data_IF_238329343785
#
_entry.id   IF_238329343785
#
_cell.length_a   1.000
_cell.length_b   1.000
_cell.length_c   1.000
_cell.angle_alpha   90.00
_cell.angle_beta   90.00
_cell.angle_gamma   90.00
#
_symmetry.space_group_name_H-M   'P 1'
#
loop_
_entity.id
_entity.type
_entity.pdbx_description
1 polymer ?
#
# COMPACT_ATOMS: atom_id res chain seq x y z
N UNK A 1 -97.39 -16.60 10.02
CA UNK A 1 -96.11 -16.52 9.76
C UNK A 1 -95.12 -15.59 10.10
N UNK A 2 -94.10 -16.13 10.97
CA UNK A 2 -92.64 -17.37 10.54
C UNK A 2 -91.65 -16.14 9.95
N UNK A 3 -90.32 -15.79 10.19
CA UNK A 3 -89.67 -16.43 11.14
C UNK A 3 -88.31 -16.18 11.19
N UNK A 4 -87.21 -15.92 12.04
CA UNK A 4 -86.93 -16.68 13.47
C UNK A 4 -86.01 -15.74 14.00
N UNK A 5 -85.64 -16.61 15.50
CA UNK A 5 -84.46 -16.35 16.47
C UNK A 5 -83.43 -17.52 16.03
N UNK A 6 -82.04 -16.92 15.98
CA UNK A 6 -81.42 -17.54 17.15
C UNK A 6 -79.78 -16.90 17.42
N UNK A 7 -79.19 -17.15 18.53
CA UNK A 7 -79.24 -17.16 19.99
C UNK A 7 -77.42 -16.21 20.20
N UNK A 8 -77.84 -16.60 21.72
CA UNK A 8 -76.08 -16.44 22.44
C UNK A 8 -75.49 -17.66 22.67
N UNK A 9 -74.15 -17.53 22.21
CA UNK A 9 -73.36 -18.30 22.96
C UNK A 9 -72.04 -18.00 23.71
N UNK A 10 -72.08 -18.41 24.75
CA UNK A 10 -71.20 -17.45 25.90
C UNK A 10 -69.39 -17.90 25.45
N UNK A 11 -68.73 -16.81 26.30
CA UNK A 11 -67.61 -16.59 26.61
C UNK A 11 -67.17 -18.00 27.34
N UNK A 12 -65.90 -19.05 26.97
CA UNK A 12 -65.96 -19.76 27.82
C UNK A 12 -63.89 -19.97 27.48
N UNK A 13 -63.28 -19.01 28.65
CA UNK A 13 -62.24 -19.22 28.13
C UNK A 13 -61.61 -20.33 29.13
N UNK A 14 -60.34 -20.87 28.25
CA UNK A 14 -59.43 -22.01 28.80
C UNK A 14 -57.95 -21.02 28.79
N UNK A 15 -57.32 -21.02 29.92
CA UNK A 15 -55.97 -20.65 29.85
C UNK A 15 -55.18 -21.55 29.51
N UNK A 16 -54.17 -21.53 28.77
CA UNK A 16 -53.09 -22.65 28.15
C UNK A 16 -51.84 -22.12 28.51
N UNK A 17 -51.25 -21.69 29.80
CA UNK A 17 -49.45 -21.70 29.63
C UNK A 17 -48.97 -22.49 29.16
N UNK A 18 -48.54 -21.94 27.71
CA UNK A 18 -47.33 -22.86 27.00
C UNK A 18 -46.08 -21.66 27.50
N UNK A 19 -45.43 -22.67 28.33
CA UNK A 19 -44.15 -21.78 28.80
C UNK A 19 -43.37 -21.93 27.08
N UNK A 20 -43.08 -20.85 26.29
CA UNK A 20 -42.00 -20.64 25.28
C UNK A 20 -40.48 -20.38 25.75
N UNK A 21 -40.31 -21.81 25.87
CA UNK A 21 -37.96 -22.00 26.10
C UNK A 21 -37.66 -20.67 24.84
N UNK A 22 -37.56 -20.03 25.09
CA UNK A 22 -36.94 -18.75 24.07
C UNK A 22 -35.07 -19.67 24.39
N UNK A 23 -35.08 -20.74 23.13
CA UNK A 23 -33.96 -20.97 22.41
C UNK A 23 -33.22 -19.81 21.49
N UNK A 24 -32.38 -19.44 22.59
CA UNK A 24 -31.39 -18.34 21.56
C UNK A 24 -31.00 -19.03 20.74
N UNK A 25 -31.56 -18.75 19.32
CA UNK A 25 -30.62 -18.94 17.91
C UNK A 25 -29.86 -18.08 17.95
N UNK A 26 -28.95 -18.32 18.23
CA UNK A 26 -27.50 -17.40 17.75
C UNK A 26 -27.21 -17.32 16.34
N UNK A 27 -27.42 -16.72 15.53
CA UNK A 27 -27.77 -16.49 14.01
C UNK A 27 -25.95 -16.25 13.32
N UNK A 28 -24.92 -17.10 14.16
CA UNK A 28 -23.61 -17.48 13.54
C UNK A 28 -23.46 -16.85 11.85
N UNK A 29 -23.41 -15.49 11.49
CA UNK A 29 -22.71 -15.40 10.42
C UNK A 29 -21.82 -16.20 10.00
N UNK A 30 -21.66 -17.22 9.25
CA UNK A 30 -20.68 -18.10 8.93
C UNK A 30 -20.20 -17.39 7.47
N UNK A 31 -18.57 -16.91 7.81
CA UNK A 31 -18.64 -15.88 7.18
C UNK A 31 -18.15 -17.14 5.77
N UNK A 32 -18.05 -16.62 4.41
CA UNK A 32 -17.84 -16.94 3.22
C UNK A 32 -16.71 -18.03 3.43
N UNK A 33 -15.95 -18.78 4.22
CA UNK A 33 -15.01 -19.71 3.62
C UNK A 33 -14.39 -19.49 2.55
N UNK A 34 -13.47 -18.51 1.93
CA UNK A 34 -12.81 -18.01 0.88
C UNK A 34 -11.51 -19.16 0.55
N UNK A 35 -11.60 -19.99 -0.68
CA UNK A 35 -10.60 -21.44 -0.93
C UNK A 35 -9.27 -20.44 -0.91
N UNK A 36 -8.21 -21.39 -0.11
CA UNK A 36 -7.03 -20.82 -0.51
C UNK A 36 -6.63 -21.28 -1.80
N UNK A 37 -6.40 -19.68 -2.67
CA UNK A 37 -5.76 -19.61 -3.81
C UNK A 37 -4.30 -20.02 -3.80
N UNK A 38 -3.82 -20.38 -4.80
CA UNK A 38 -2.11 -20.61 -4.99
C UNK A 38 -1.81 -19.01 -5.59
N UNK A 39 -0.30 -18.97 -5.62
CA UNK A 39 0.15 -17.53 -6.35
C UNK A 39 0.20 -17.95 -7.63
N UNK A 40 -0.01 -17.39 -8.62
CA UNK A 40 -0.02 -17.27 -10.06
C UNK A 40 0.59 -15.72 -10.53
N UNK A 41 1.80 -16.25 -10.88
CA UNK A 41 2.95 -14.98 -10.69
C UNK A 41 3.13 -14.70 -12.15
N UNK A 42 1.95 -14.40 -12.91
CA UNK A 42 1.56 -13.76 -14.28
C UNK A 42 1.50 -12.24 -13.94
N UNK A 43 2.51 -11.90 -15.07
CA UNK A 43 2.20 -9.93 -15.37
C UNK A 43 1.75 -9.61 -16.07
N UNK A 44 0.37 -9.66 -15.78
CA UNK A 44 -0.68 -8.87 -16.68
C UNK A 44 -0.12 -7.54 -17.05
N UNK A 45 -0.71 -7.04 -18.26
CA UNK A 45 -1.23 -5.01 -18.20
C UNK A 45 -2.03 -4.59 -17.63
N UNK A 46 -1.23 -3.77 -17.29
CA UNK A 46 -2.58 -2.50 -16.21
C UNK A 46 -3.79 -2.55 -17.00
N UNK A 47 -5.23 -2.64 -16.14
CA UNK A 47 -6.14 -2.49 -16.34
C UNK A 47 -7.48 -2.50 -15.81
N UNK A 48 -8.39 -2.05 -15.52
CA UNK A 48 -9.56 -1.98 -14.76
C UNK A 48 -10.26 -3.05 -14.27
N UNK A 49 -11.21 -3.42 -13.48
CA UNK A 49 -12.59 -3.97 -12.95
C UNK A 49 -12.62 -4.97 -12.07
N UNK A 50 -10.84 -5.35 -10.91
CA UNK A 50 -10.90 -6.09 -9.79
C UNK A 50 -9.81 -7.11 -10.56
N UNK A 51 -9.92 -8.09 -9.59
CA UNK A 51 -8.56 -9.39 -9.74
C UNK A 51 -8.95 -10.02 -11.02
N UNK A 52 -8.01 -10.08 -12.07
CA UNK A 52 -7.92 -11.09 -13.00
C UNK A 52 -7.59 -12.13 -13.07
N UNK A 53 -7.53 -13.08 -12.18
CA UNK A 53 -7.05 -14.30 -12.24
C UNK A 53 -4.99 -14.62 -11.72
N UNK A 54 -4.55 -13.72 -12.15
CA UNK A 54 -3.06 -13.21 -11.15
C UNK A 54 -3.36 -13.63 -9.86
N UNK A 55 -2.30 -13.95 -9.06
CA UNK A 55 -2.32 -13.28 -7.55
C UNK A 55 -0.54 -13.92 -7.23
N UNK A 56 -0.58 -12.59 -5.73
CA UNK A 56 1.00 -12.59 -5.21
C UNK A 56 1.00 -12.76 -4.00
N UNK A 57 1.09 -13.58 -3.28
CA UNK A 57 0.88 -13.45 -1.41
C UNK A 57 2.42 -12.75 -1.16
N UNK A 58 3.34 -12.52 -1.69
CA UNK A 58 4.40 -11.68 -1.47
C UNK A 58 3.68 -10.41 -1.01
N UNK A 59 5.22 -9.17 -0.12
CA UNK A 59 5.04 -8.28 0.00
C UNK A 59 5.26 -7.36 -0.67
N UNK A 60 4.46 -6.23 -1.53
CA UNK A 60 4.30 -5.59 -2.69
C UNK A 60 4.58 -4.27 -2.04
N UNK A 61 4.35 -4.05 -1.05
CA UNK A 61 4.80 -2.37 -0.01
C UNK A 61 5.02 -2.81 1.29
N UNK A 62 6.57 -2.47 1.40
CA UNK A 62 7.05 -2.33 2.80
C UNK A 62 7.32 -1.00 3.53
N UNK A 63 7.18 -0.81 4.60
CA UNK A 63 7.48 0.13 5.49
C UNK A 63 7.95 -0.07 7.00
N UNK A 64 9.44 0.37 7.11
CA UNK A 64 10.50 0.23 7.82
C UNK A 64 9.90 0.67 9.44
N UNK A 65 9.44 2.15 8.64
CA UNK A 65 8.48 3.37 9.33
C UNK A 65 7.10 3.16 9.69
N UNK A 66 6.72 4.47 10.05
CA UNK A 66 4.99 4.85 9.77
C UNK A 66 4.76 5.30 8.10
N UNK A 67 3.68 4.81 7.78
CA UNK A 67 3.06 5.05 6.37
C UNK A 67 1.81 5.93 6.40
N UNK A 68 2.16 7.25 5.76
CA UNK A 68 1.11 8.64 6.01
C UNK A 68 0.23 8.50 4.63
N UNK A 69 -0.50 8.34 4.10
CA UNK A 69 -1.34 8.68 2.67
C UNK A 69 -2.01 10.16 2.57
N UNK A 70 -0.94 11.02 2.68
CA UNK A 70 -1.91 12.22 2.90
C UNK A 70 -2.93 12.53 1.50
N UNK A 71 -2.23 12.04 0.58
CA UNK A 71 -3.38 12.06 -0.82
C UNK A 71 -2.71 10.41 -1.75
N UNK A 72 -3.84 9.94 -2.38
CA UNK A 72 -3.56 8.48 -2.54
C UNK A 72 -5.00 7.69 -2.93
N UNK A 73 -5.11 6.91 -3.60
CA UNK A 73 -6.61 5.97 -3.80
C UNK A 73 -5.83 4.62 -3.33
N UNK A 74 -4.91 3.76 -3.43
CA UNK A 74 -4.77 2.54 -3.27
C UNK A 74 -3.11 2.04 -3.17
N UNK A 75 -3.04 0.66 -2.53
CA UNK A 75 -2.07 0.09 -2.77
C UNK A 75 -2.55 -1.10 -3.28
N UNK A 76 -2.07 -2.20 -4.48
CA UNK A 76 -2.20 -3.55 -4.11
C UNK A 76 -1.19 -4.41 -3.74
N UNK A 77 -1.55 -5.36 -3.44
CA UNK A 77 -0.87 -6.57 -3.48
C UNK A 77 -0.79 -6.96 -1.68
N UNK A 78 0.38 -7.98 -0.94
CA UNK A 78 0.52 -7.33 0.31
C UNK A 78 0.84 -6.20 0.93
N UNK A 79 0.65 -5.33 1.69
CA UNK A 79 0.62 -4.35 2.46
C UNK A 79 1.19 -4.54 3.65
N UNK A 80 3.16 -3.91 4.14
CA UNK A 80 3.17 -4.40 5.38
C UNK A 80 3.71 -2.94 6.12
N UNK A 81 3.62 -2.18 7.06
CA UNK A 81 4.04 -1.26 7.67
C UNK A 81 4.13 -1.62 9.70
N UNK A 82 5.40 -1.46 9.38
CA UNK A 82 6.25 -1.99 10.80
C UNK A 82 5.56 -0.62 12.10
N UNK A 83 5.88 0.21 11.44
CA UNK A 83 5.17 1.60 12.19
C UNK A 83 3.65 1.36 12.48
N UNK A 84 3.32 2.82 12.54
CA UNK A 84 1.88 3.17 12.25
C UNK A 84 1.37 3.82 11.16
N UNK A 85 0.01 3.08 10.70
CA UNK A 85 -0.32 3.57 9.36
C UNK A 85 -2.06 4.71 9.68
N UNK A 86 -1.96 5.87 8.74
CA UNK A 86 -2.82 6.90 8.58
C UNK A 86 -3.06 7.49 7.06
N UNK A 87 -4.22 7.21 6.65
CA UNK A 87 -4.90 7.58 5.94
C UNK A 87 -5.87 8.78 5.72
N UNK A 88 -5.91 10.08 4.97
CA UNK A 88 -6.39 11.18 5.03
C UNK A 88 -8.12 10.65 4.25
N UNK A 89 -8.05 9.61 3.97
CA UNK A 89 -9.29 9.66 3.44
C UNK A 89 -10.16 8.32 2.60
N UNK A 90 -10.71 8.45 1.90
CA UNK A 90 -11.01 6.59 1.41
C UNK A 90 -9.75 6.02 0.37
N UNK A 91 -9.28 4.52 0.85
CA UNK A 91 -8.07 4.06 0.32
C UNK A 91 -8.14 2.26 0.06
N UNK A 92 -8.22 2.16 -1.07
CA UNK A 92 -8.35 0.60 -1.47
C UNK A 92 -6.76 -0.03 -0.91
N UNK A 93 -6.80 -1.35 -0.32
CA UNK A 93 -5.56 -2.20 0.43
C UNK A 93 -5.84 -3.91 -0.35
N UNK A 94 -4.73 -3.96 -1.03
CA UNK A 94 -4.93 -5.91 -1.20
C UNK A 94 -5.28 -5.37 -2.57
N UNK A 95 -6.17 -4.73 -3.43
CA UNK A 95 -7.17 -5.22 -4.73
C UNK A 95 -7.00 -3.89 -4.80
N UNK A 96 -6.61 -3.23 -6.25
CA UNK A 96 -6.53 -2.38 -7.01
C UNK A 96 -7.91 -2.47 -7.86
N UNK A 97 -8.69 -0.95 -8.15
CA UNK A 97 -9.78 -0.23 -8.79
C UNK A 97 -9.52 -0.59 -10.14
N UNK A 98 -7.91 -0.12 -10.63
CA UNK A 98 -7.01 -0.02 -11.87
C UNK A 98 -5.87 -0.40 -11.45
N UNK A 99 -5.33 -1.26 -12.28
CA UNK A 99 -3.72 -1.56 -11.90
C UNK A 99 -3.25 -2.63 -12.18
N UNK A 100 -2.11 -3.63 -12.12
CA UNK A 100 -1.65 -5.06 -12.46
C UNK A 100 -2.88 -6.01 -12.20
N UNK A 101 -3.80 -5.91 -11.12
CA UNK A 101 -5.40 -7.06 -10.96
C UNK A 101 -4.32 -7.89 -10.25
N UNK A 102 -3.12 -8.04 -9.67
CA UNK A 102 -2.30 -9.23 -9.12
C UNK A 102 -2.53 -8.64 -7.69
N UNK A 103 -3.37 -9.16 -7.43
CA UNK A 103 -4.47 -9.59 -6.18
C UNK A 103 -4.10 -10.86 -5.17
N UNK A 104 -3.45 -10.43 -3.34
CA UNK A 104 -3.24 -11.50 -2.98
C UNK A 104 -4.55 -12.53 -2.89
N UNK A 105 -4.32 -13.87 -2.71
CA UNK A 105 -5.31 -14.45 -2.58
C UNK A 105 -6.61 -14.46 -2.01
N UNK A 106 -7.73 -14.69 -1.89
CA UNK A 106 -9.08 -14.13 -1.83
C UNK A 106 -9.35 -14.74 -0.22
N UNK A 107 -9.27 -13.65 0.57
CA UNK A 107 -9.00 -14.24 2.30
C UNK A 107 -7.72 -14.16 3.04
N UNK A 108 -6.95 -13.88 2.20
CA UNK A 108 -5.72 -14.13 2.89
C UNK A 108 -5.43 -12.85 3.69
N UNK A 109 -4.08 -12.61 4.01
CA UNK A 109 -3.51 -11.33 4.60
C UNK A 109 -3.21 -10.51 3.49
N UNK A 110 -3.80 -9.61 3.53
CA UNK A 110 -3.34 -7.93 2.50
C UNK A 110 -2.80 -6.76 3.34
N UNK A 111 -3.41 -7.27 4.97
CA UNK A 111 -2.67 -5.79 5.41
C UNK A 111 -2.21 -6.82 6.80
N UNK A 112 -1.14 -5.72 7.05
CA UNK A 112 -0.33 -5.67 8.35
C UNK A 112 -0.24 -4.60 8.59
N UNK A 113 -0.04 -4.27 9.75
CA UNK A 113 0.30 -3.09 10.38
C UNK A 113 1.04 -3.31 12.09
N UNK A 114 2.36 -2.94 12.28
CA UNK A 114 3.01 -3.40 13.53
C UNK A 114 2.55 -2.25 14.55
N UNK A 115 2.65 -1.20 14.72
CA UNK A 115 1.61 0.37 15.22
C UNK A 115 0.12 0.35 15.11
N UNK A 116 -0.52 1.53 15.82
CA UNK A 116 -1.37 1.79 15.26
C UNK A 116 -1.90 1.80 14.05
N UNK A 117 -3.16 1.98 14.31
CA UNK A 117 -4.15 2.52 12.42
C UNK A 117 -4.70 3.69 12.87
N UNK A 118 -4.31 4.75 12.46
CA UNK A 118 -4.53 6.34 13.67
C UNK A 118 -5.80 6.97 12.90
N UNK A 119 -5.76 7.16 11.57
CA UNK A 119 -6.74 7.82 11.14
C UNK A 119 -6.82 7.11 9.64
N UNK A 120 -8.37 7.27 8.95
CA UNK A 120 -8.69 6.71 7.20
C UNK A 120 -9.94 6.03 7.62
N UNK A 121 -10.28 5.51 6.22
CA UNK A 121 -11.48 4.52 5.51
C UNK A 121 -10.56 3.62 4.81
N UNK A 122 -10.55 2.51 4.82
CA UNK A 122 -9.40 1.08 4.18
C UNK A 122 -10.39 0.62 3.99
N UNK A 123 -10.30 -0.25 2.59
CA UNK A 123 -11.24 -0.80 1.77
C UNK A 123 -10.32 -1.55 1.40
N UNK A 124 -10.24 -3.07 2.38
CA UNK A 124 -9.06 -3.64 2.57
C UNK A 124 -9.51 -5.28 1.99
N UNK A 125 -9.10 -5.99 0.38
CA UNK A 125 -9.48 -7.05 -0.19
C UNK A 125 -10.96 -6.71 -0.44
N UNK A 126 -11.05 -5.70 -0.97
CA UNK A 126 -12.21 -5.17 -2.18
C UNK A 126 -12.99 -6.68 -2.97
N UNK A 127 -14.03 -6.59 -2.66
CA UNK A 127 -14.70 -7.81 -3.15
C UNK A 127 -14.44 -9.09 -3.25
N UNK A 128 -13.47 -9.64 -2.50
CA UNK A 128 -12.66 -10.88 -2.34
C UNK A 128 -12.39 -11.67 -0.78
N UNK A 129 -12.41 -10.22 -0.08
CA UNK A 129 -12.40 -10.34 1.60
C UNK A 129 -10.57 -10.46 1.96
N UNK A 130 -10.56 -9.85 2.90
CA UNK A 130 -8.75 -10.31 3.56
C UNK A 130 -9.04 -9.84 4.78
N UNK A 131 -7.84 -10.61 5.86
CA UNK A 131 -7.49 -10.52 7.00
C UNK A 131 -6.58 -9.44 7.42
N UNK A 132 -7.06 -8.39 7.67
CA UNK A 132 -5.98 -7.72 8.84
C UNK A 132 -5.61 -7.35 9.90
N UNK A 133 -3.93 -7.30 9.86
CA UNK A 133 -3.42 -7.50 11.44
C UNK A 133 -3.13 -6.12 12.03
N UNK A 134 -3.16 -5.91 13.31
CA UNK A 134 -2.77 -5.11 13.86
C UNK A 134 -2.27 -5.03 14.40
N UNK A 135 -0.85 -4.59 15.51
CA UNK A 135 -0.24 -4.77 16.30
C UNK A 135 -0.69 -3.80 17.86
N UNK A 136 -1.16 -2.87 17.63
CA UNK A 136 -1.43 -1.86 17.91
C UNK A 136 -3.12 -1.98 17.88
N UNK A 137 -3.64 -0.48 18.50
CA UNK A 137 -4.97 -0.38 18.23
C UNK A 137 -5.55 0.75 16.87
N UNK A 138 -6.42 0.33 16.76
CA UNK A 138 -7.25 0.99 15.67
C UNK A 138 -7.81 2.22 16.31
N UNK A 139 -7.57 3.60 16.23
CA UNK A 139 -7.97 5.10 16.10
C UNK A 139 -9.95 4.86 16.51
N UNK A 140 -10.43 6.07 17.34
CA UNK A 140 -11.52 6.27 17.26
C UNK A 140 -12.11 7.24 15.99
N UNK A 141 -12.95 6.56 15.08
CA UNK A 141 -13.29 7.03 13.83
C UNK A 141 -12.80 6.71 12.40
N UNK A 142 -12.12 5.38 12.61
CA UNK A 142 -11.32 4.82 12.03
C UNK A 142 -11.82 3.90 11.16
N UNK A 143 -12.72 3.81 9.78
CA UNK A 143 -13.21 2.50 9.47
C UNK A 143 -12.16 1.90 8.71
N UNK A 144 -12.14 0.34 8.89
CA UNK A 144 -11.82 -0.79 7.97
C UNK A 144 -13.07 -1.50 7.59
N UNK A 145 -12.83 -1.94 6.03
CA UNK A 145 -13.59 -2.93 5.65
C UNK A 145 -13.38 -4.01 4.92
N UNK A 146 -13.45 -5.47 5.67
CA UNK A 146 -12.90 -6.01 5.71
C UNK A 146 -13.60 -7.40 4.68
N UNK A 147 -14.32 -6.76 4.00
CA UNK A 147 -15.30 -7.70 2.88
C UNK A 147 -15.39 -8.92 2.86
N UNK A 148 -16.04 -9.32 3.66
CA UNK A 148 -16.28 -11.13 4.60
C UNK A 148 -14.72 -11.37 5.26
N UNK A 149 -13.93 -10.62 5.40
CA UNK A 149 -12.66 -11.57 6.07
C UNK A 149 -12.78 -10.96 7.52
N UNK A 150 -11.26 -11.23 8.04
CA UNK A 150 -11.10 -11.03 9.41
C UNK A 150 -10.51 -9.39 9.81
N UNK A 151 -10.64 -8.88 11.07
CA UNK A 151 -9.97 -8.03 11.06
C UNK A 151 -9.14 -8.41 12.95
N UNK A 152 -7.90 -8.39 13.40
CA UNK A 152 -7.17 -8.76 14.71
C UNK A 152 -6.39 -6.96 14.97
N UNK A 153 -6.77 -6.94 15.71
CA UNK A 153 -6.10 -5.77 16.37
C UNK A 153 -5.54 -6.07 17.90
N UNK A 154 -4.29 -5.30 18.41
CA UNK A 154 -3.97 -5.55 19.70
C UNK A 154 -3.13 -6.83 19.62
N UNK A 155 -2.68 -7.17 18.68
CA UNK A 155 -1.75 -8.07 18.43
C UNK A 155 -0.40 -8.33 19.08
N UNK A 156 0.17 -7.35 19.60
CA UNK A 156 1.22 -6.75 19.14
C UNK A 156 2.25 -6.75 18.31
N UNK A 157 3.56 -6.22 17.76
CA UNK A 157 3.62 -5.76 16.77
C UNK A 157 4.37 -7.17 15.78
N UNK A 158 5.53 -7.91 16.85
CA UNK A 158 5.89 -9.41 16.09
C UNK A 158 4.48 -10.34 15.39
N UNK A 159 3.72 -10.51 16.63
CA UNK A 159 2.31 -11.08 16.17
C UNK A 159 1.27 -10.51 14.91
N UNK A 160 1.52 -8.99 14.54
CA UNK A 160 1.04 -8.72 13.82
C UNK A 160 1.76 -8.97 11.86
N UNK A 161 3.25 -8.41 12.51
CA UNK A 161 4.02 -8.98 10.98
C UNK A 161 4.24 -10.16 10.83
N UNK A 162 4.03 -10.91 11.61
CA UNK A 162 4.53 -12.37 11.55
C UNK A 162 5.78 -13.02 10.76
N UNK A 163 6.01 -13.37 9.43
CA UNK A 163 6.60 -14.09 8.71
C UNK A 163 7.51 -12.85 7.87
N UNK A 164 6.69 -11.15 8.16
CA UNK A 164 7.39 -9.98 7.82
C UNK A 164 8.43 -9.66 8.64
N UNK A 165 8.29 -10.23 9.62
CA UNK A 165 8.60 -9.41 11.53
C UNK A 165 11.10 -9.60 10.96
N UNK A 166 11.29 -8.55 10.57
CA UNK A 166 12.44 -8.36 10.30
C UNK A 166 12.51 -8.40 8.66
N UNK A 167 11.91 -7.79 8.08
CA UNK A 167 11.89 -8.05 7.07
C UNK A 167 12.69 -6.66 6.33
N UNK A 168 12.40 -5.12 7.23
CA UNK A 168 13.62 -4.07 7.35
C UNK A 168 14.54 -4.86 7.05
N UNK A 169 15.64 -5.77 7.64
CA UNK A 169 16.39 -5.65 8.23
C UNK A 169 17.49 -6.47 6.85
N UNK A 170 16.65 -7.13 5.74
CA UNK A 170 17.39 -7.75 4.35
C UNK A 170 17.83 -6.13 3.43
N UNK A 171 17.07 -5.60 3.64
CA UNK A 171 16.66 -4.38 2.34
C UNK A 171 18.24 -3.77 2.48
N UNK A 172 19.10 -3.26 3.51
CA UNK A 172 20.61 -3.01 3.29
C UNK A 172 21.54 -3.86 3.16
N UNK A 173 21.19 -4.86 3.38
CA UNK A 173 22.36 -5.99 2.65
C UNK A 173 21.70 -6.23 1.57
N UNK A 174 20.80 -6.52 0.91
CA UNK A 174 20.58 -6.57 -0.62
C UNK A 174 20.91 -5.56 -1.34
N UNK A 175 20.15 -4.34 -0.71
CA UNK A 175 20.79 -3.18 -1.78
C UNK A 175 22.42 -2.76 -2.01
N UNK A 176 22.85 -3.00 -0.74
CA UNK A 176 24.71 -3.36 -1.00
C UNK A 176 25.17 -4.60 -1.75
N UNK A 177 24.65 -5.69 -1.94
CA UNK A 177 24.72 -6.54 -2.51
C UNK A 177 24.49 -6.24 -4.22
N UNK A 178 23.35 -5.39 -5.04
CA UNK A 178 23.13 -4.99 -5.95
C UNK A 178 24.19 -3.79 -6.58
N UNK A 179 24.81 -3.02 -5.49
CA UNK A 179 25.42 -2.17 -5.70
C UNK A 179 27.35 -2.35 -5.50
N UNK A 180 27.29 -3.33 -4.82
CA UNK A 180 28.62 -4.06 -5.01
C UNK A 180 28.88 -4.66 -6.53
N UNK A 181 28.26 -4.99 -7.04
CA UNK A 181 28.15 -5.60 -8.85
C UNK A 181 28.64 -4.45 -9.79
N UNK A 182 29.81 -4.48 -10.55
CA UNK A 182 30.19 -3.84 -11.69
C UNK A 182 28.81 -3.69 -12.69
N UNK A 183 28.59 -2.20 -12.67
CA UNK A 183 27.55 -1.80 -14.01
C UNK A 183 28.61 -2.39 -15.55
N UNK A 184 27.36 -2.49 -16.40
CA UNK A 184 27.60 -3.27 -17.63
C UNK A 184 26.63 -2.33 -18.39
N UNK A 185 25.94 -1.64 -18.19
CA UNK A 185 25.27 -0.49 -18.95
C UNK A 185 26.01 0.92 -18.66
N UNK A 186 25.28 2.04 -19.09
CA UNK A 186 25.65 3.34 -19.82
C UNK A 186 24.66 4.54 -19.14
N UNK A 187 24.94 5.43 -18.54
CA UNK A 187 23.95 6.64 -18.37
C UNK A 187 24.25 7.34 -19.47
N UNK A 188 23.12 7.58 -20.46
CA UNK A 188 23.60 9.29 -21.12
C UNK A 188 22.53 10.16 -21.37
N UNK A 189 22.99 11.37 -20.49
CA UNK A 189 22.02 12.54 -20.80
C UNK A 189 22.21 13.53 -22.15
N UNK A 190 21.14 13.73 -22.34
CA UNK A 190 20.62 14.35 -23.10
C UNK A 190 19.51 15.59 -23.18
N UNK A 191 19.91 16.81 -22.80
CA UNK A 191 18.92 17.32 -22.55
C UNK A 191 17.72 17.27 -21.10
N UNK A 192 16.71 16.95 -21.83
CA UNK A 192 15.88 16.26 -20.50
C UNK A 192 15.48 15.11 -20.53
N UNK A 193 16.23 14.13 -21.55
CA UNK A 193 16.48 12.98 -21.48
C UNK A 193 17.51 11.84 -20.58
N UNK A 194 17.13 11.30 -20.04
CA UNK A 194 18.36 9.98 -18.84
C UNK A 194 18.25 8.91 -19.88
N UNK A 195 18.77 8.67 -21.11
CA UNK A 195 19.07 7.38 -21.41
C UNK A 195 19.72 6.31 -20.55
N UNK A 196 19.25 4.62 -20.11
CA UNK A 196 19.69 3.48 -19.76
C UNK A 196 20.09 2.87 -20.67
N UNK A 197 21.29 2.78 -21.22
CA UNK A 197 21.80 2.29 -22.44
C UNK A 197 22.30 1.23 -22.17
N UNK A 198 21.93 -0.28 -22.13
CA UNK A 198 22.11 -1.66 -21.92
C UNK A 198 23.31 -2.16 -22.43
N UNK A 199 23.97 -3.28 -22.41
CA UNK A 199 25.05 -3.98 -23.28
C UNK A 199 24.60 -4.81 -24.52
N UNK A 200 23.64 -4.47 -24.48
CA UNK A 200 22.33 -5.75 -25.63
C UNK A 200 22.36 -7.15 -24.94
N UNK A 201 23.56 -7.89 -24.30
CA UNK A 201 23.43 -9.33 -24.31
C UNK A 201 23.55 -9.55 -23.02
N UNK A 202 23.28 -9.05 -21.82
CA UNK A 202 23.79 -9.60 -20.68
C UNK A 202 21.91 -9.60 -20.11
N UNK A 203 21.93 -10.93 -19.19
CA UNK A 203 21.04 -11.44 -18.47
C UNK A 203 20.51 -9.87 -17.08
N UNK A 204 21.65 -8.97 -17.03
CA UNK A 204 21.27 -8.55 -15.65
C UNK A 204 21.86 -7.37 -16.53
N UNK A 205 21.58 -6.01 -16.31
CA UNK A 205 21.86 -5.00 -17.14
C UNK A 205 21.94 -3.96 -15.64
N UNK A 206 23.11 -3.67 -15.13
CA UNK A 206 23.32 -2.73 -14.09
C UNK A 206 24.33 -1.37 -14.72
N UNK A 207 23.02 -0.67 -14.04
CA UNK A 207 23.43 0.83 -14.55
C UNK A 207 23.95 1.81 -12.76
N UNK A 208 24.77 2.72 -12.98
CA UNK A 208 25.16 3.22 -11.85
C UNK A 208 24.74 4.88 -12.05
N UNK A 209 23.71 5.38 -11.56
CA UNK A 209 22.87 6.32 -11.85
C UNK A 209 22.92 7.29 -10.54
N UNK A 210 23.74 8.69 -11.00
CA UNK A 210 23.29 10.25 -9.77
C UNK A 210 22.09 10.15 -9.91
N UNK A 211 21.21 10.24 -8.95
CA UNK A 211 20.21 11.18 -8.61
C UNK A 211 19.37 11.88 -8.91
N UNK A 212 20.53 13.27 -9.45
CA UNK A 212 20.24 14.24 -10.62
C UNK A 212 20.08 13.61 -12.05
N UNK A 213 20.14 12.92 -12.11
CA UNK A 213 20.19 12.47 -13.63
C UNK A 213 18.33 11.97 -13.29
N UNK A 214 17.17 11.98 -12.98
CA UNK A 214 16.12 11.52 -12.56
C UNK A 214 15.08 12.97 -12.61
N UNK A 215 16.39 14.18 -12.73
CA UNK A 215 15.24 15.50 -12.50
C UNK A 215 15.40 15.85 -11.49
N UNK A 216 14.48 17.20 -11.21
CA UNK A 216 14.56 17.85 -10.02
C UNK A 216 12.99 18.71 -10.20
N UNK A 217 12.77 19.67 -9.04
CA UNK A 217 11.09 20.21 -9.23
C UNK A 217 11.90 21.67 -10.56
N UNK A 218 10.97 22.04 -11.32
CA UNK A 218 11.33 22.50 -12.37
C UNK A 218 11.99 22.02 -14.08
N UNK A 219 12.55 20.88 -13.60
CA UNK A 219 13.51 20.12 -14.39
C UNK A 219 12.98 18.47 -14.42
N UNK A 220 11.51 18.82 -15.88
CA UNK A 220 11.55 17.08 -15.66
C UNK A 220 12.52 16.48 -16.91
N UNK A 221 12.18 15.43 -16.14
CA UNK A 221 13.16 14.51 -17.37
C UNK A 221 12.06 13.26 -18.02
N UNK A 222 12.79 12.70 -19.10
CA UNK A 222 12.32 11.38 -19.40
C UNK A 222 13.24 10.35 -19.91
N UNK A 223 12.94 8.79 -18.86
CA UNK A 223 13.89 8.00 -18.59
C UNK A 223 13.90 7.35 -19.78
N UNK A 224 14.83 6.39 -20.78
CA UNK A 224 14.27 5.30 -21.89
C UNK A 224 15.31 4.45 -21.76
N UNK A 225 14.67 3.36 -21.58
CA UNK A 225 15.79 1.83 -21.97
C UNK A 225 15.89 1.83 -23.07
N UNK A 226 17.29 1.75 -23.14
CA UNK A 226 18.04 1.66 -24.77
C UNK A 226 18.95 0.20 -24.76
N UNK A 227 18.60 -0.33 -26.04
CA UNK A 227 19.61 -2.21 -25.97
C UNK A 227 19.54 -2.65 -24.41
N UNK A 228 18.37 -3.02 -23.99
CA UNK A 228 18.26 -3.90 -22.89
C UNK A 228 17.47 -4.86 -23.32
N UNK A 229 18.00 -6.41 -23.41
CA UNK A 229 17.12 -7.16 -23.52
C UNK A 229 15.83 -7.69 -23.21
N UNK A 230 14.82 -8.35 -24.08
CA UNK A 230 13.47 -8.47 -23.33
C UNK A 230 13.48 -9.30 -22.33
N UNK A 231 14.33 -10.00 -22.03
CA UNK A 231 14.40 -10.70 -20.76
C UNK A 231 15.38 -10.63 -19.52
N UNK A 232 16.26 -9.36 -20.06
CA UNK A 232 17.45 -9.03 -18.85
C UNK A 232 16.29 -8.70 -17.45
N UNK A 233 17.05 -8.92 -16.52
CA UNK A 233 16.28 -7.96 -15.17
C UNK A 233 17.44 -6.16 -15.13
N UNK A 234 16.87 -5.37 -14.98
CA UNK A 234 17.29 -3.78 -15.02
C UNK A 234 17.47 -3.94 -13.34
N UNK A 235 18.89 -3.14 -13.25
CA UNK A 235 19.01 -2.72 -12.16
C UNK A 235 19.68 -1.36 -12.20
N UNK A 236 19.03 -0.49 -11.57
CA UNK A 236 20.01 0.82 -11.36
C UNK A 236 20.00 1.17 -10.00
N UNK A 237 21.51 1.37 -9.51
CA UNK A 237 22.30 1.73 -8.75
C UNK A 237 21.74 3.07 -8.45
N UNK A 238 21.50 4.02 -7.49
CA UNK A 238 21.28 5.70 -7.44
C UNK A 238 21.59 5.92 -6.55
N UNK A 239 22.81 6.52 -6.64
CA UNK A 239 23.08 7.29 -5.78
C UNK A 239 23.41 8.79 -5.70
N UNK A 240 23.99 9.19 -4.65
CA UNK A 240 23.33 10.82 -3.81
C UNK A 240 21.96 11.22 -3.82
N UNK A 241 21.38 12.45 -3.71
CA UNK A 241 20.28 13.14 -3.49
C UNK A 241 19.34 12.50 -4.44
N UNK A 242 18.33 12.38 -4.52
CA UNK A 242 17.03 11.65 -5.16
C UNK A 242 15.78 12.91 -4.74
N UNK A 243 16.09 13.79 -6.10
CA UNK A 243 14.55 14.75 -5.62
C UNK A 243 13.84 14.47 -7.43
N UNK A 244 13.92 13.35 -7.55
CA UNK A 244 12.84 12.51 -8.81
C UNK A 244 11.95 13.48 -9.40
N UNK A 245 11.92 13.76 -10.50
CA UNK A 245 10.73 13.95 -11.60
C UNK A 245 10.76 14.07 -12.44
N UNK A 246 10.01 12.73 -13.01
CA UNK A 246 10.27 12.15 -14.06
C UNK A 246 8.46 12.12 -15.43
N UNK A 247 8.55 12.53 -16.26
CA UNK A 247 6.98 12.37 -17.05
C UNK A 247 7.27 11.20 -17.80
N UNK A 248 8.00 10.14 -18.06
CA UNK A 248 7.66 8.96 -18.66
C UNK A 248 8.65 8.16 -18.29
N UNK A 249 8.85 6.94 -18.18
CA UNK A 249 9.37 5.59 -18.99
C UNK A 249 9.46 4.81 -20.14
N UNK A 250 9.94 4.63 -20.97
CA UNK A 250 10.01 4.30 -22.66
C UNK A 250 11.07 3.22 -22.44
N UNK A 251 10.68 2.16 -23.78
CA UNK A 251 11.86 1.48 -23.80
C UNK A 251 12.23 2.17 -25.61
N UNK A 252 13.86 2.16 -26.28
CA UNK A 252 14.23 2.49 -27.61
C UNK A 252 12.73 2.03 -28.40
N UNK A 253 12.51 3.05 -29.28
CA UNK A 253 11.94 2.70 -30.50
C UNK A 253 10.30 2.75 -30.42
N UNK A 254 10.61 2.51 -28.96
CA UNK A 254 8.53 2.89 -28.47
C UNK A 254 7.95 4.01 -28.98
N UNK A 255 6.97 3.37 -29.72
CA UNK A 255 5.60 4.63 -29.68
C UNK A 255 5.69 5.41 -28.91
N UNK A 256 5.16 5.32 -27.95
CA UNK A 256 4.16 5.67 -26.83
C UNK A 256 5.20 5.14 -25.43
N UNK A 257 5.29 6.19 -24.46
CA UNK A 257 5.19 6.18 -23.13
C UNK A 257 4.50 4.63 -22.35
N UNK A 258 5.57 4.39 -21.13
CA UNK A 258 4.85 2.76 -20.74
C UNK A 258 3.85 3.76 -19.58
N UNK A 259 2.33 3.75 -19.92
CA UNK A 259 1.31 4.04 -19.36
C UNK A 259 -0.18 3.38 -19.99
N UNK A 260 -1.04 3.51 -19.08
CA UNK A 260 -2.49 2.42 -18.77
C UNK A 260 -3.00 2.47 -20.49
N UNK A 261 -2.57 4.21 -20.85
CA UNK A 261 -3.25 4.56 -22.23
C UNK A 261 -2.09 4.81 -23.45
N UNK A 262 -0.95 4.10 -22.97
CA UNK A 262 0.12 3.89 -23.73
C UNK A 262 1.05 2.53 -24.18
N UNK A 263 1.98 2.23 -23.79
CA UNK A 263 2.21 0.64 -23.80
C UNK A 263 2.54 0.41 -22.69
N UNK A 264 1.08 -0.57 -22.25
CA UNK A 264 0.70 -1.11 -21.24
C UNK A 264 1.79 -2.07 -20.91
N UNK A 265 1.72 -3.06 -21.69
CA UNK A 265 3.01 -4.27 -22.08
C UNK A 265 4.20 -3.70 -22.00
N UNK A 266 4.72 -3.09 -22.61
CA UNK A 266 5.99 -2.35 -21.86
C UNK A 266 6.00 -2.31 -20.74
N UNK A 267 5.12 -1.54 -19.98
CA UNK A 267 4.81 -1.02 -18.43
C UNK A 267 5.01 -2.52 -17.39
N UNK A 268 4.05 -3.61 -17.75
CA UNK A 268 4.05 -4.39 -16.90
C UNK A 268 5.63 -5.43 -17.18
N UNK A 269 6.29 -5.63 -18.40
CA UNK A 269 7.04 -5.94 -18.88
C UNK A 269 8.35 -5.51 -18.32
N UNK A 270 8.70 -4.37 -18.31
CA UNK A 270 9.67 -3.60 -17.33
C UNK A 270 9.44 -3.20 -16.02
N UNK A 271 8.23 -3.15 -15.27
CA UNK A 271 8.22 -3.14 -14.01
C UNK A 271 8.34 -4.32 -13.12
N UNK A 272 8.05 -5.66 -13.97
CA UNK A 272 8.00 -7.09 -13.35
C UNK A 272 9.65 -7.35 -13.26
N UNK A 273 10.59 -6.65 -14.32
CA UNK A 273 12.33 -6.46 -14.06
C UNK A 273 13.27 -5.67 -13.72
N UNK A 274 12.73 -4.85 -13.21
CA UNK A 274 13.50 -3.34 -13.36
C UNK A 274 13.26 -3.23 -11.45
N UNK A 275 14.64 -2.74 -11.06
CA UNK A 275 15.35 -2.67 -9.48
C UNK A 275 15.55 -0.97 -9.92
N UNK A 276 15.09 0.00 -9.00
CA UNK A 276 15.74 1.25 -8.62
C UNK A 276 16.15 1.07 -7.40
N UNK A 277 17.54 0.96 -6.69
CA UNK A 277 18.27 0.75 -5.75
C UNK A 277 18.67 2.10 -5.42
N UNK A 278 18.08 2.67 -4.32
CA UNK A 278 18.29 3.89 -3.66
C UNK A 278 19.85 4.15 -2.31
N UNK A 279 20.75 3.70 -3.14
CA UNK A 279 21.98 3.80 -2.35
C UNK A 279 22.44 4.12 -1.12
N UNK A 280 22.01 5.78 -1.26
CA UNK A 280 22.37 6.32 -0.42
C UNK A 280 21.46 7.49 0.36
N UNK A 281 20.15 7.99 -0.37
CA UNK A 281 19.62 8.32 -0.07
C UNK A 281 18.65 7.64 0.89
N UNK A 282 18.22 9.37 2.37
CA UNK A 282 16.98 7.98 3.39
C UNK A 282 15.58 9.04 3.09
N UNK A 283 15.95 10.33 2.02
CA UNK A 283 14.33 10.85 1.93
C UNK A 283 14.49 11.24 0.13
N UNK A 284 14.18 10.47 -0.45
CA UNK A 284 14.02 10.36 -1.99
C UNK A 284 12.70 11.25 -2.16
N UNK A 285 11.88 11.88 -3.09
CA UNK A 285 10.87 12.43 -3.52
C UNK A 285 10.84 11.64 -4.75
N UNK A 286 9.61 11.28 -4.77
CA UNK A 286 9.03 10.74 -6.64
C UNK A 286 7.97 11.57 -7.08
N UNK A 287 8.44 12.53 -7.92
CA UNK A 287 7.15 13.01 -8.48
C UNK A 287 7.24 13.54 -10.51
N UNK A 288 6.29 13.87 -10.45
CA UNK A 288 6.19 13.93 -12.57
C UNK A 288 4.74 13.49 -12.67
N UNK A 289 4.80 13.13 -13.92
CA UNK A 289 4.02 12.51 -14.99
C UNK A 289 3.77 10.84 -15.00
N UNK A 290 4.94 10.47 -14.70
CA UNK A 290 5.13 9.15 -15.13
C UNK A 290 4.61 7.95 -14.13
N UNK A 291 3.74 7.21 -14.74
CA UNK A 291 4.03 5.80 -14.32
C UNK A 291 5.13 5.15 -13.94
N UNK A 292 5.71 5.43 -12.85
CA UNK A 292 6.74 5.04 -12.37
C UNK A 292 7.15 3.64 -12.53
N UNK A 293 7.94 2.71 -13.15
CA UNK A 293 8.06 1.62 -13.93
C UNK A 293 9.31 1.14 -13.06
N UNK A 294 9.26 0.05 -12.52
CA UNK A 294 10.04 -0.70 -11.66
C UNK A 294 10.23 -0.72 -10.17
N UNK A 295 10.40 -1.62 -9.55
CA UNK A 295 10.23 -1.61 -7.87
C UNK A 295 11.28 -1.00 -7.78
N UNK A 296 11.24 -0.44 -6.06
CA UNK A 296 12.53 0.63 -5.49
C UNK A 296 12.52 0.35 -4.14
N UNK A 297 13.85 0.35 -4.07
CA UNK A 297 14.36 -0.16 -2.58
C UNK A 297 15.08 1.25 -2.02
N UNK A 298 14.05 1.38 -0.76
CA UNK A 298 15.12 2.35 -0.13
C UNK A 298 15.68 2.06 1.45
N UNK A 299 16.94 1.40 1.82
CA UNK A 299 17.47 0.64 2.82
C UNK A 299 17.78 1.61 3.88
N UNK A 300 17.78 2.79 3.52
CA UNK A 300 18.13 4.01 5.02
C UNK A 300 16.91 3.78 6.11
N UNK A 301 16.66 3.41 6.94
CA UNK A 301 15.47 3.77 7.94
C UNK A 301 15.57 5.25 8.30
N UNK A 302 16.41 5.91 8.31
CA UNK A 302 16.42 7.26 8.97
C UNK A 302 15.81 8.30 8.08
N UNK A 303 14.77 8.11 7.45
CA UNK A 303 13.99 9.36 7.13
C UNK A 303 12.79 8.98 6.07
N UNK A 304 12.11 9.50 5.32
CA UNK A 304 10.94 9.59 4.42
C UNK A 304 10.78 9.53 3.56
N UNK A 305 10.73 8.57 2.70
CA UNK A 305 10.56 8.62 1.17
C UNK A 305 8.69 8.83 0.90
N UNK A 306 9.00 9.90 -0.26
CA UNK A 306 7.89 10.70 -0.63
C UNK A 306 7.39 10.27 -1.86
N UNK A 307 6.41 9.71 -2.28
CA UNK A 307 5.59 9.01 -3.73
C UNK A 307 4.53 10.25 -4.31
N UNK A 308 4.84 11.33 -4.93
CA UNK A 308 3.85 11.76 -5.66
C UNK A 308 3.70 11.70 -6.68
N UNK A 309 4.21 10.31 -7.92
CA UNK A 309 3.69 10.12 -9.07
C UNK A 309 2.36 9.60 -9.23
N UNK A 310 1.91 9.27 -10.51
CA UNK A 310 0.56 8.66 -10.64
C UNK A 310 0.29 7.52 -10.38
N UNK A 311 1.30 6.52 -10.23
CA UNK A 311 1.27 5.10 -10.24
C UNK A 311 2.65 4.59 -9.66
N UNK A 312 3.03 3.71 -8.48
CA UNK A 312 4.13 3.26 -8.42
C UNK A 312 4.10 1.82 -9.13
N UNK A 313 4.74 1.29 -10.43
CA UNK A 313 4.67 -0.25 -11.01
C UNK A 313 5.52 -1.32 -10.70
N UNK A 314 5.21 -1.90 -9.48
CA UNK A 314 6.59 -2.49 -8.58
C UNK A 314 6.51 -2.45 -7.57
N UNK A 315 7.28 -3.63 -6.76
CA UNK A 315 7.43 -3.91 -5.23
C UNK A 315 8.00 -2.16 -4.70
N UNK A 316 7.30 -1.72 -3.82
CA UNK A 316 7.82 -0.30 -2.92
C UNK A 316 8.53 -1.33 -1.75
N UNK A 317 9.84 -0.80 -1.35
CA UNK A 317 10.57 -1.16 0.17
C UNK A 317 11.06 0.11 0.81
N UNK A 318 10.44 0.61 1.51
CA UNK A 318 11.17 1.53 2.61
C UNK A 318 11.59 1.27 3.59
N UNK A 319 13.09 1.49 4.05
CA UNK A 319 13.12 0.87 5.71
C UNK A 319 12.65 2.01 6.70
N UNK A 320 12.61 3.13 6.51
CA UNK A 320 12.24 4.56 6.83
C UNK A 320 10.73 4.97 6.78
N UNK A 321 9.97 5.80 7.27
CA UNK A 321 8.87 6.43 6.83
C UNK A 321 8.76 6.57 5.12
N UNK A 322 7.30 6.24 4.82
CA UNK A 322 6.84 6.47 3.57
C UNK A 322 5.50 7.38 3.53
N UNK A 323 5.52 8.17 2.58
CA UNK A 323 4.31 9.16 2.56
C UNK A 323 4.08 9.42 0.79
N UNK A 324 2.75 8.55 0.70
CA UNK A 324 2.03 9.41 -0.17
C UNK A 324 1.25 10.68 -0.64
N UNK A 325 1.64 11.20 -1.52
CA UNK A 325 1.02 12.74 -1.46
C UNK A 325 1.17 12.92 -2.52
N UNK A 326 -0.38 12.01 -3.62
CA UNK A 326 -1.22 12.99 -4.85
C UNK A 326 -2.06 12.33 -4.60
N UNK A 327 -3.06 13.29 -5.47
CA UNK A 327 -4.48 11.95 -5.72
C UNK A 327 -4.94 11.46 -6.86
N UNK A 328 -5.70 10.17 -6.43
CA UNK A 328 -5.31 9.37 -7.24
C UNK A 328 -4.39 9.07 -7.63
N UNK A 329 -3.05 8.86 -6.60
CA UNK A 329 -2.19 8.05 -6.78
C UNK A 329 -1.83 6.38 -6.28
N UNK A 330 -1.37 5.27 -6.80
CA UNK A 330 -1.56 4.14 -6.92
C UNK A 330 -0.34 3.21 -6.71
N UNK A 331 -0.49 2.05 -5.92
CA UNK A 331 0.84 0.99 -5.93
C UNK A 331 0.33 -0.02 -6.42
N UNK A 332 0.89 -0.46 -7.76
CA UNK A 332 0.55 -1.55 -8.29
C UNK A 332 1.35 -3.08 -8.42
N UNK A 333 0.98 -4.18 -8.30
CA UNK A 333 1.78 -5.05 -7.72
C UNK A 333 2.36 -5.97 -8.95
N UNK A 334 3.73 -5.54 -9.23
CA UNK A 334 4.32 -6.24 -9.96
C UNK A 334 5.96 -7.00 -9.26
N UNK A 335 5.55 -8.07 -9.23
CA UNK A 335 7.02 -8.94 -9.01
C UNK A 335 8.11 -8.30 -9.30
N UNK A 336 9.53 -8.62 -8.63
CA UNK A 336 10.93 -8.06 -9.37
C UNK A 336 11.47 -9.33 -9.46
N UNK A 337 11.11 -9.59 -10.76
CA UNK A 337 12.00 -11.02 -11.21
C UNK A 337 13.57 -11.65 -10.95
N UNK A 338 14.22 -12.58 -10.81
CA UNK A 338 15.42 -12.93 -10.40
C UNK A 338 15.84 -12.28 -9.39
N UNK A 339 14.97 -12.52 -8.14
CA UNK A 339 15.30 -11.96 -6.58
C UNK A 339 14.59 -13.31 -5.54
N UNK A 340 15.44 -12.64 -4.12
CA UNK A 340 14.72 -13.65 -3.29
C UNK A 340 12.89 -12.60 -3.09
N UNK A 341 12.84 -11.46 -3.64
CA UNK A 341 11.53 -10.74 -3.69
C UNK A 341 10.46 -11.33 -5.04
N UNK A 342 11.17 -12.65 -5.73
CA UNK A 342 10.09 -12.85 -6.62
C UNK A 342 9.22 -13.35 -6.39
N UNK A 343 7.98 -12.95 -6.94
CA UNK A 343 6.71 -13.73 -7.32
C UNK A 343 7.28 -15.17 -7.24
N UNK A 344 6.58 -16.41 -6.25
CA UNK A 344 7.09 -17.64 -6.34
C UNK A 344 5.24 -18.54 -6.51
N UNK A 345 5.27 -18.99 -7.68
CA UNK A 345 4.90 -20.16 -7.80
C UNK A 345 4.24 -21.77 -6.69
N UNK A 346 4.37 -21.15 -5.49
CA UNK A 346 4.04 -21.89 -3.99
C UNK A 346 2.73 -23.06 -4.05
N UNK A 347 2.38 -23.53 -5.49
CA UNK A 347 1.87 -24.55 -5.28
C UNK A 347 1.73 -25.76 -3.61
N UNK A 348 0.77 -25.53 -2.71
CA UNK A 348 1.44 -26.24 -1.67
C UNK A 348 1.29 -27.33 -1.38
N UNK A 349 1.97 -28.09 -1.50
CA UNK A 349 2.35 -29.44 -1.45
C UNK A 349 2.01 -30.13 -0.20
N UNK A 350 0.63 -30.80 -0.23
CA UNK A 350 -0.10 -31.21 0.91
C UNK A 350 0.77 -32.30 1.93
N UNK A 351 1.07 -31.59 2.79
CA UNK A 351 2.05 -32.36 4.17
C UNK A 351 1.10 -33.80 5.17
N UNK A 352 1.64 -35.01 3.73
CA UNK A 352 0.97 -35.99 4.36
C UNK A 352 1.82 -36.64 5.25
N UNK A 353 2.69 -36.25 5.98
CA UNK A 353 2.88 -36.72 7.42
C UNK A 353 1.80 -36.76 8.51
N UNK A 354 1.06 -37.56 8.75
CA UNK A 354 0.98 -37.80 10.29
C UNK A 354 1.86 -38.22 11.35
N UNK A 355 1.50 -37.24 11.94
CA UNK A 355 2.20 -37.12 13.31
C UNK A 355 1.87 -38.53 13.95
N UNK A 356 2.76 -39.74 13.89
CA UNK A 356 2.80 -40.83 14.66
C UNK A 356 3.39 -40.81 15.99
N UNK A 357 2.71 -41.43 17.43
CA UNK A 357 3.34 -41.78 18.34
C UNK A 357 3.94 -40.99 19.29
N UNK A 358 3.20 -40.40 20.21
CA UNK A 358 3.78 -40.02 21.63
C UNK A 358 5.35 -41.48 22.27
N UNK A 359 6.05 -40.58 22.95
CA UNK A 359 7.50 -41.60 23.44
C UNK A 359 7.09 -41.95 24.79
N UNK A 360 6.45 -42.88 25.50
CA UNK A 360 6.33 -43.25 26.70
C UNK A 360 7.96 -43.57 27.27
N UNK A 361 8.90 -43.32 27.97
CA UNK A 361 9.50 -43.67 28.83
C UNK A 361 9.91 -42.75 30.25
N UNK A 362 9.59 -43.38 31.05
CA UNK A 362 9.98 -42.75 32.30
C UNK A 362 11.73 -43.11 32.64
N UNK A 363 12.85 -41.88 33.46
CA UNK A 363 13.92 -42.28 33.20
C UNK A 363 13.79 -42.70 34.96
N UNK A 364 14.37 -43.54 35.39
CA UNK A 364 14.35 -44.31 36.69
C UNK A 364 15.99 -44.12 37.30
N UNK A 365 15.89 -43.92 38.63
CA UNK A 365 16.98 -44.45 39.50
C UNK A 365 18.59 -43.46 39.29
N UNK A 366 18.87 -43.42 40.48
CA UNK A 366 19.33 -42.09 41.15
C UNK A 366 20.60 -42.43 41.80
N UNK A 367 21.33 -40.95 42.42
CA UNK A 367 22.09 -40.64 43.65
C UNK A 367 22.28 -39.05 43.66
N UNK A 368 22.47 -38.66 44.87
CA UNK A 368 22.53 -39.14 46.18
C UNK A 368 22.02 -38.51 47.30
N UNK A 369 22.04 -38.10 48.57
CA UNK A 369 22.42 -37.02 49.29
C UNK A 369 23.08 -37.34 50.65
N UNK A 370 22.96 -36.76 51.33
CA UNK A 370 23.28 -34.60 51.40
C UNK A 370 24.27 -34.50 52.09
N UNK A 371 24.96 -32.77 51.94
CA UNK A 371 25.78 -32.37 53.21
C UNK A 371 24.93 -30.96 53.69
N UNK A 372 24.70 -31.00 54.69
CA UNK A 372 24.43 -29.39 55.18
C UNK A 372 25.77 -29.55 56.40
N UNK A 373 25.84 -27.42 56.12
CA UNK A 373 26.54 -27.00 57.37
C UNK A 373 26.50 -25.57 56.44
N UNK A 374 26.01 -24.52 57.48
CA UNK A 374 25.75 -23.03 57.94
C UNK A 374 27.15 -22.17 57.45
N UNK A 375 27.18 -21.20 56.98
CA UNK A 375 28.30 -20.36 56.60
C UNK A 375 28.20 -18.88 56.37
N UNK A 376 27.45 -18.19 57.14
CA UNK A 376 27.50 -16.71 57.52
C UNK A 376 28.52 -15.61 56.82
N UNK A 377 27.92 -14.70 56.47
CA UNK A 377 28.28 -13.36 55.91
C UNK A 377 28.65 -12.64 55.13
N UNK A 378 27.95 -11.41 54.76
CA UNK A 378 28.53 -10.47 53.54
C UNK A 378 29.67 -9.29 53.99
N UNK A 379 30.55 -9.41 52.78
CA UNK A 379 31.73 -8.39 52.72
C UNK A 379 31.51 -7.29 51.65
N UNK A 380 31.19 -6.29 52.07
CA UNK A 380 31.38 -5.07 51.32
C UNK A 380 32.67 -4.97 50.00
N UNK A 381 33.04 -4.50 49.03
CA UNK A 381 33.90 -3.75 48.50
C UNK A 381 33.65 -2.59 47.54
N UNK A 382 34.08 -1.16 47.98
CA UNK A 382 33.24 -0.16 47.53
C UNK A 382 33.77 0.97 45.94
N UNK A 383 33.17 1.81 45.56
CA UNK A 383 33.09 3.10 45.09
C UNK A 383 34.17 3.49 44.64
N UNK A 384 34.38 3.60 42.78
CA UNK A 384 35.40 4.26 42.19
C UNK A 384 34.94 4.57 41.26
N UNK A 385 34.72 6.18 41.49
CA UNK A 385 34.13 7.51 40.43
C UNK A 385 35.23 8.31 40.55
N UNK A 386 35.80 8.72 39.44
CA UNK A 386 36.34 10.23 39.58
C UNK A 386 35.65 11.66 38.42
N UNK A 387 35.62 12.68 38.75
CA UNK A 387 34.99 13.60 38.17
C UNK A 387 35.40 14.07 36.83
N UNK A 388 34.30 14.89 37.00
CA UNK A 388 34.57 15.72 35.38
C UNK A 388 35.18 16.82 35.64
N UNK A 389 35.84 17.34 34.65
CA UNK A 389 36.38 18.87 34.90
C UNK A 389 35.22 19.68 33.84
N UNK A 390 34.82 21.06 34.46
CA UNK A 390 34.01 21.92 33.24
C UNK A 390 34.95 23.00 32.81
N UNK A 391 34.76 23.66 31.72
CA UNK A 391 35.02 24.15 31.03
C UNK A 391 34.88 25.32 30.64
N UNK A 392 34.55 26.55 30.63
CA UNK A 392 33.93 27.80 30.22
C UNK A 392 34.08 28.99 30.92
N UNK A 393 34.40 30.24 30.42
CA UNK A 393 34.07 30.73 29.35
C UNK A 393 34.38 31.71 28.68
N UNK A 394 34.20 32.10 26.96
CA UNK A 394 35.08 33.15 27.13
C UNK A 394 33.68 34.26 26.18
N UNK A 395 33.25 35.37 26.33
CA UNK A 395 32.62 36.26 25.11
C UNK A 395 33.44 36.74 24.28
N UNK A 396 33.29 37.61 23.22
CA UNK A 396 33.25 39.26 22.89
C UNK A 396 32.12 39.85 22.34
N UNK A 397 31.65 40.49 22.24
CA UNK A 397 30.62 41.14 21.67
C UNK A 397 31.46 41.81 20.54
N UNK A 398 30.48 42.47 19.59
CA UNK A 398 29.14 43.48 19.45
C UNK A 398 28.66 43.31 18.40
N UNK A 399 27.60 43.80 17.75
CA UNK A 399 27.24 44.05 16.20
C UNK A 399 25.75 43.86 15.98
N UNK A 400 25.02 45.10 16.68
CA UNK A 400 23.95 45.65 16.69
C UNK A 400 23.33 46.19 15.37
N UNK A 401 22.30 45.58 14.91
CA UNK A 401 21.24 46.77 14.18
C UNK A 401 19.97 46.40 14.42
N UNK A 402 19.06 47.33 14.93
CA UNK A 402 17.45 46.66 14.77
C UNK A 402 16.41 47.44 14.19
N UNK A 403 15.48 46.95 13.95
CA UNK A 403 14.19 48.06 13.02
C UNK A 403 13.23 46.95 12.84
N UNK A 404 12.35 47.54 13.76
CA UNK A 404 10.45 46.83 13.53
C UNK A 404 9.64 46.57 12.91
N UNK A 405 8.57 45.62 12.70
CA UNK A 405 8.03 45.99 11.47
C UNK A 405 6.94 46.81 12.17
N UNK A 406 6.43 47.85 11.05
CA UNK A 406 4.92 48.36 11.01
C UNK A 406 3.65 47.98 10.36
N UNK A 407 2.73 47.58 10.16
CA UNK A 407 1.68 47.42 9.13
C UNK A 407 1.01 48.23 8.67
N UNK A 408 -0.34 47.63 7.70
CA UNK A 408 -1.48 48.69 7.21
C UNK A 408 -1.30 49.76 6.87
N UNK A 409 -2.16 50.12 5.59
CA UNK A 409 -3.39 49.38 5.22
C UNK A 409 -3.35 49.99 3.61
N UNK A 410 -4.42 49.50 2.71
CA UNK A 410 -5.17 49.87 1.67
C UNK A 410 -5.13 50.89 0.87
N UNK A 411 -4.88 51.15 -0.50
CA UNK A 411 -5.82 51.52 -1.13
C UNK A 411 -6.01 50.88 -2.70
N UNK A 412 -6.74 50.74 -3.26
CA UNK A 412 -7.16 50.28 -5.13
C UNK A 412 -7.08 51.67 -5.33
N UNK A 413 -7.13 51.66 -6.78
CA UNK A 413 -8.24 51.67 -7.86
C UNK A 413 -8.68 51.04 -9.01
N UNK A 414 -9.30 51.04 -9.94
CA UNK A 414 -10.33 51.41 -11.13
C UNK A 414 -10.11 50.40 -12.16
N UNK A 415 -11.19 50.13 -12.49
CA UNK A 415 -11.33 49.25 -13.92
C UNK A 415 -11.25 50.15 -15.19
N UNK A 416 -11.39 49.96 -16.20
CA UNK A 416 -11.48 50.19 -17.78
C UNK A 416 -12.04 49.17 -18.23
N UNK A 417 -13.35 49.34 -18.90
CA UNK A 417 -13.75 48.21 -20.01
C UNK A 417 -13.35 49.12 -21.43
N UNK A 418 -12.93 48.16 -22.13
CA UNK A 418 -13.56 48.48 -23.64
C UNK A 418 -13.79 47.54 -24.38
N UNK A 419 -14.61 47.95 -25.17
CA UNK A 419 -15.73 46.68 -26.05
C UNK A 419 -15.54 46.92 -27.51
N UNK A 420 -15.26 45.82 -28.40
CA UNK A 420 -16.01 45.69 -29.44
C UNK A 420 -15.81 44.19 -29.82
N UNK A 421 -16.66 43.72 -30.27
CA UNK A 421 -17.29 42.50 -31.01
C UNK A 421 -16.21 42.21 -32.74
N UNK A 422 -16.27 41.27 -32.62
CA UNK A 422 -16.12 40.01 -33.81
C UNK A 422 -16.51 38.75 -33.44
N UNK A 423 -16.82 37.90 -34.73
CA UNK A 423 -17.33 36.30 -34.53
C UNK A 423 -17.16 35.53 -35.49
N UNK A 424 -16.79 34.49 -35.11
CA UNK A 424 -17.19 33.18 -36.11
C UNK A 424 -16.65 32.17 -35.42
N UNK A 425 -17.25 30.80 -35.40
CA UNK A 425 -17.08 29.42 -34.31
C UNK A 425 -17.05 28.30 -35.52
N UNK A 426 -16.66 26.91 -34.82
CA UNK A 426 -16.35 26.57 -33.41
C UNK A 426 -15.08 25.54 -33.55
N UNK A 427 -14.69 25.31 -32.76
CA UNK A 427 -13.81 24.16 -31.94
C UNK A 427 -14.35 23.34 -30.90
N UNK A 428 -14.86 22.53 -31.24
CA UNK A 428 -14.84 21.05 -29.76
C UNK A 428 -13.47 21.04 -29.45
N UNK A 429 -13.69 20.90 -28.25
CA UNK A 429 -11.88 20.23 -27.39
C UNK A 429 -12.57 19.99 -26.06
N UNK A 430 -13.01 18.41 -25.50
CA UNK A 430 -13.79 18.11 -24.39
C UNK A 430 -12.11 17.83 -24.16
N UNK A 431 -11.45 18.75 -22.86
CA UNK A 431 -10.01 18.15 -22.20
C UNK A 431 -10.38 17.23 -21.33
N UNK A 432 -10.15 15.89 -21.40
CA UNK A 432 -10.83 14.80 -20.94
C UNK A 432 -9.68 14.53 -19.31
N UNK A 433 -10.30 14.73 -18.01
CA UNK A 433 -9.97 14.81 -17.15
C UNK A 433 -9.87 12.99 -17.19
N UNK A 434 -8.65 12.68 -16.15
CA UNK A 434 -8.62 10.71 -16.19
C UNK A 434 -9.83 10.51 -15.05
N UNK A 435 -11.10 9.93 -15.47
CA UNK A 435 -11.95 9.77 -14.61
C UNK A 435 -11.61 8.14 -13.90
N UNK A 436 -10.80 7.96 -12.96
CA UNK A 436 -10.29 6.94 -11.97
C UNK A 436 -11.01 7.00 -11.00
N UNK A 437 -11.59 5.46 -10.28
CA UNK A 437 -12.03 5.09 -9.10
C UNK A 437 -13.33 6.00 -8.71
N UNK A 438 -13.21 7.46 -7.80
CA UNK A 438 -13.53 8.30 -6.53
C UNK A 438 -15.31 8.54 -7.19
N UNK A 439 -15.76 8.20 -8.30
CA UNK A 439 -17.14 8.53 -8.56
C UNK A 439 -18.16 7.81 -8.49
N UNK A 440 -18.47 6.69 -7.79
CA UNK A 440 -19.02 5.75 -7.74
C UNK A 440 -20.33 5.91 -6.80
N UNK A 441 -20.66 7.17 -6.49
CA UNK A 441 -21.93 7.71 -5.03
C UNK A 441 -23.40 8.26 -6.08
N UNK A 442 -22.91 8.91 -7.19
CA UNK A 442 -24.42 9.87 -7.41
C UNK A 442 -25.15 8.87 -8.19
N UNK A 443 -24.72 7.60 -9.00
CA UNK A 443 -25.00 6.84 -9.87
C UNK A 443 -26.28 6.00 -9.68
N UNK A 444 -25.74 5.42 -7.67
CA UNK A 444 -26.49 4.74 -7.48
C UNK A 444 -27.97 5.26 -7.51
N UNK A 445 -28.02 6.20 -6.45
CA UNK A 445 -29.38 7.00 -6.47
C UNK A 445 -30.32 7.27 -7.54
N UNK A 446 -29.77 7.54 -8.77
CA UNK A 446 -30.52 7.31 -9.91
C UNK A 446 -31.39 6.32 -10.52
N UNK A 447 -30.52 5.28 -10.22
CA UNK A 447 -30.67 3.53 -10.61
C UNK A 447 -32.15 2.82 -9.73
N UNK A 448 -31.82 3.81 -8.45
CA UNK A 448 -32.66 3.37 -7.29
C UNK A 448 -34.58 4.20 -8.41
N UNK A 449 -34.15 5.62 -8.12
CA UNK A 449 -35.60 6.24 -8.56
C UNK A 449 -35.78 5.91 -10.25
N UNK A 450 -35.52 4.89 -11.10
CA UNK A 450 -35.20 4.20 -12.41
C UNK A 450 -36.65 3.15 -12.35
N UNK A 451 -35.91 2.15 -11.01
CA UNK A 451 -36.46 0.92 -10.59
C UNK A 451 -38.21 1.77 -10.05
N UNK A 452 -38.11 2.56 -9.07
CA UNK A 452 -39.10 2.53 -8.35
C UNK A 452 -40.39 3.09 -9.59
N UNK A 453 -39.99 4.38 -10.36
CA UNK A 453 -40.47 4.77 -11.58
C UNK A 453 -41.28 3.94 -12.52
N UNK A 454 -40.43 2.75 -13.05
CA UNK A 454 -40.30 1.65 -13.95
C UNK A 454 -41.60 0.81 -13.28
N UNK A 455 -41.38 0.34 -11.51
CA UNK A 455 -42.67 -0.92 -10.94
C UNK A 455 -43.50 -0.08 -10.44
N UNK A 456 -43.99 1.45 -11.10
CA UNK A 456 -45.24 2.11 -11.06
C UNK A 456 -46.35 2.23 -11.98
N UNK A 457 -45.48 2.24 -13.30
CA UNK A 457 -45.77 1.93 -14.63
C UNK A 457 -46.32 0.61 -14.63
N UNK A 458 -45.62 -0.35 -14.49
CA UNK A 458 -45.95 -1.65 -14.70
C UNK A 458 -47.41 -1.79 -13.98
N UNK A 459 -47.49 -1.24 -12.86
CA UNK A 459 -48.55 -1.56 -11.94
C UNK A 459 -49.97 -1.15 -12.40
N UNK A 460 -50.00 0.40 -12.52
CA UNK A 460 -50.99 0.80 -13.30
C UNK A 460 -51.19 -0.01 -14.77
N UNK A 461 -50.24 -0.37 -15.55
CA UNK A 461 -50.76 -1.07 -16.63
C UNK A 461 -51.20 -2.91 -16.44
N UNK A 462 -51.66 -2.97 -15.15
CA UNK A 462 -51.93 -4.33 -15.21
C UNK A 462 -52.97 -4.01 -14.10
N UNK A 463 -53.76 -2.69 -13.81
CA UNK A 463 -55.02 -2.00 -13.45
C UNK A 463 -56.05 -2.12 -14.42
N UNK A 464 -55.47 -2.25 -15.49
CA UNK A 464 -56.59 -1.82 -16.71
C UNK A 464 -57.01 -2.63 -17.89
N UNK A 465 -56.17 -4.25 -17.21
CA UNK A 465 -57.05 -5.08 -18.52
C UNK A 465 -57.59 -6.35 -17.56
#
# INVERSE_FOLDING_TARGET
MSRFFPRLSTVGSRVAVSALLLGAAGTGLAGTAFAAGVDDCSTPPISDGGPSGASDSNVNVFVGGSFTVKAGAEAEGVVVVDGDLGTAGFYNVGVAGAGSQVAPPAGSVMLRVGGDVTTGHLDVGSRIGAQVRVGGSVHPGVQIDTNGGSLATQLGHDAALETSTGFASTLAPESAAYDARTANGKVVRSGSDTTLDGDGTSKVQLFDLDGAALGASGHAVTVTFAHVPDDAQVVVNVHGQVDATVNGFWRDGGAHAFDQNGDKDGLASYASRTLWNIVDDASPSFTGGAQWTGSVVVPKANGTTTVAVPGMNGRVYVAGNLVQNLGGSEFHSYPFEGSDWSCSDSTPTPSTTPSSTPSDTPSETPSGTPTDASGTTPTEVPSGAPSVPADTPSTPASGTTTTAPGGLSETAPAASDDTTTAAAAPADETGGLAETGAAILPVAVVALALLLAGGVLLLVRRSRA
#
